data_IF_108441098793
#
_entry.id   IF_108441098793
#
_cell.length_a   1.000
_cell.length_b   1.000
_cell.length_c   1.000
_cell.angle_alpha   90.00
_cell.angle_beta   90.00
_cell.angle_gamma   90.00
#
_symmetry.space_group_name_H-M   'P 1'
#
loop_
_entity.id
_entity.type
_entity.pdbx_description
1 polymer ?
#
# COMPACT_ATOMS: atom_id res chain seq x y z
N UNK A 1 -6.54 -2.84 36.89
CA UNK A 1 -6.72 -3.34 35.60
C UNK A 1 -6.57 -2.67 34.90
N UNK A 2 -6.78 -1.13 34.94
CA UNK A 2 -6.74 -0.30 34.02
C UNK A 2 -5.11 0.36 33.76
N UNK A 3 -4.48 0.19 34.71
CA UNK A 3 -2.93 0.47 34.62
C UNK A 3 -1.74 0.12 33.29
N UNK A 4 -1.96 -1.42 33.14
CA UNK A 4 -1.17 -3.19 31.99
C UNK A 4 -1.75 -1.73 31.08
N UNK A 5 -3.59 -1.57 30.81
CA UNK A 5 -3.90 -1.22 28.90
C UNK A 5 -3.11 0.12 28.88
N UNK A 6 -2.85 1.35 29.83
CA UNK A 6 -2.38 2.54 29.18
C UNK A 6 -0.60 1.79 28.51
N UNK A 7 0.37 1.15 29.83
CA UNK A 7 1.46 0.84 29.34
C UNK A 7 1.68 0.10 27.52
N UNK A 8 0.25 -0.64 27.21
CA UNK A 8 0.45 -1.35 25.89
C UNK A 8 0.20 -0.41 24.71
N UNK A 9 -0.91 0.95 25.25
CA UNK A 9 -1.53 1.57 24.65
C UNK A 9 0.06 2.64 24.17
N UNK A 10 0.84 3.01 25.07
CA UNK A 10 2.02 3.94 25.16
C UNK A 10 3.05 3.20 24.47
N UNK A 11 2.83 2.06 24.41
CA UNK A 11 4.08 1.12 23.94
C UNK A 11 3.67 1.26 22.15
N UNK A 12 2.25 0.72 21.73
CA UNK A 12 1.96 0.62 20.52
C UNK A 12 2.30 2.17 19.57
N UNK A 13 1.86 3.12 20.37
CA UNK A 13 2.11 4.24 20.07
C UNK A 13 3.11 4.45 19.61
N UNK A 14 4.50 4.65 20.78
CA UNK A 14 5.66 4.74 20.36
C UNK A 14 6.17 3.64 19.09
N UNK A 15 5.28 2.41 19.44
CA UNK A 15 6.02 1.61 17.56
C UNK A 15 5.92 2.06 16.87
N UNK A 16 4.42 2.41 16.40
CA UNK A 16 3.94 3.10 15.13
C UNK A 16 4.57 4.50 14.95
N UNK A 17 4.69 5.20 15.95
CA UNK A 17 5.66 6.49 15.60
C UNK A 17 7.21 6.41 15.26
N UNK A 18 7.66 5.55 15.61
CA UNK A 18 9.08 5.21 15.35
C UNK A 18 8.93 4.49 13.92
N UNK A 19 8.35 3.89 13.58
CA UNK A 19 7.79 2.78 12.44
C UNK A 19 7.21 3.75 11.19
N UNK A 20 6.70 4.83 11.56
CA UNK A 20 5.53 5.26 10.64
C UNK A 20 5.87 5.61 9.20
N UNK A 21 7.47 6.05 8.94
CA UNK A 21 8.58 6.10 7.60
C UNK A 21 8.99 4.94 6.80
N UNK A 22 9.00 3.95 7.64
CA UNK A 22 9.38 2.39 7.28
C UNK A 22 7.84 1.84 6.88
N UNK A 23 6.93 2.05 7.49
CA UNK A 23 5.37 2.09 7.05
C UNK A 23 4.95 2.80 5.98
N UNK A 24 5.03 4.04 6.02
CA UNK A 24 4.61 4.80 4.19
C UNK A 24 5.67 4.49 3.11
N UNK A 25 6.65 4.19 3.43
CA UNK A 25 7.97 3.86 2.29
C UNK A 25 7.51 2.35 2.07
N UNK A 26 6.76 1.36 2.88
CA UNK A 26 6.98 0.13 2.34
C UNK A 26 4.91 0.13 1.37
N UNK A 27 4.50 1.09 1.91
CA UNK A 27 3.04 1.39 1.46
C UNK A 27 3.31 2.08 -0.02
N UNK A 28 4.73 2.85 -0.55
CA UNK A 28 5.23 3.17 -1.34
C UNK A 28 5.24 1.78 -2.81
N UNK A 29 6.12 1.02 -1.73
CA UNK A 29 6.93 -0.03 -2.84
C UNK A 29 5.61 -0.88 -2.71
N UNK A 30 4.19 -0.94 -2.43
CA UNK A 30 3.23 -1.81 -2.67
C UNK A 30 2.19 -0.93 -3.94
N UNK A 31 2.20 0.22 -3.75
CA UNK A 31 1.45 0.82 -4.63
C UNK A 31 2.44 1.20 -5.91
N UNK A 32 3.96 0.89 -5.93
CA UNK A 32 4.71 1.24 -6.97
C UNK A 32 4.75 -0.73 -7.88
N UNK A 33 3.85 -1.99 -6.78
CA UNK A 33 4.06 -3.07 -7.38
C UNK A 33 4.72 -4.07 -6.90
N UNK A 34 5.26 -3.75 -5.52
CA UNK A 34 5.88 -4.80 -4.58
C UNK A 34 4.90 -5.66 -4.38
N UNK A 35 5.49 -6.84 -4.10
CA UNK A 35 4.77 -8.09 -3.65
C UNK A 35 4.40 -8.17 -2.42
N UNK A 36 3.38 -7.89 -1.63
CA UNK A 36 2.71 -7.87 -0.41
C UNK A 36 3.35 -9.41 0.29
N UNK A 37 3.93 -9.37 1.64
CA UNK A 37 4.15 -10.33 2.07
C UNK A 37 5.22 -11.40 1.95
N UNK A 38 6.22 -11.03 0.69
CA UNK A 38 7.82 -11.32 0.42
C UNK A 38 8.71 -11.24 1.72
N UNK A 39 8.81 -12.18 2.38
CA UNK A 39 9.53 -12.47 3.71
C UNK A 39 10.44 -12.90 3.41
N UNK A 40 11.86 -12.74 2.31
CA UNK A 40 12.62 -13.77 2.05
C UNK A 40 13.56 -13.99 2.65
N UNK A 41 13.22 -14.90 3.65
CA UNK A 41 14.01 -16.12 4.57
C UNK A 41 13.60 -17.30 4.27
N UNK A 42 14.10 -18.15 3.24
CA UNK A 42 14.41 -19.68 3.41
C UNK A 42 13.34 -20.49 2.85
N UNK A 43 12.29 -20.26 2.27
CA UNK A 43 10.80 -20.94 1.65
C UNK A 43 11.26 -20.74 0.25
N UNK A 44 11.87 -22.21 -0.19
CA UNK A 44 12.00 -22.41 -1.79
C UNK A 44 10.71 -22.16 -2.00
N UNK A 45 10.21 -20.99 -2.86
CA UNK A 45 9.01 -20.74 -3.17
C UNK A 45 9.16 -21.43 -4.87
N UNK A 46 8.39 -22.75 -5.44
CA UNK A 46 8.25 -23.04 -6.47
C UNK A 46 7.70 -22.09 -7.73
N UNK A 47 9.03 -22.23 -8.58
CA UNK A 47 8.72 -20.72 -9.39
C UNK A 47 7.19 -21.08 -10.57
N UNK A 48 6.12 -20.87 -10.08
CA UNK A 48 5.26 -20.43 -10.85
C UNK A 48 5.16 -19.11 -11.49
N UNK A 49 5.70 -18.43 -12.80
CA UNK A 49 5.86 -17.47 -13.29
C UNK A 49 5.13 -16.52 -13.64
N UNK A 50 3.52 -16.95 -12.75
CA UNK A 50 2.45 -15.81 -12.62
C UNK A 50 2.49 -14.66 -12.18
N UNK A 51 3.03 -13.38 -12.97
CA UNK A 51 2.73 -12.10 -12.08
C UNK A 51 3.39 -12.01 -10.69
N UNK A 52 4.45 -11.74 -10.49
CA UNK A 52 4.89 -11.28 -8.86
C UNK A 52 4.53 -10.29 -8.03
N UNK A 53 3.74 -9.02 -8.89
CA UNK A 53 3.04 -7.96 -8.76
C UNK A 53 1.92 -8.15 -7.47
N UNK A 54 1.87 -6.96 -6.84
CA UNK A 54 0.56 -6.68 -5.67
C UNK A 54 -0.26 -6.83 -7.02
N UNK A 55 -1.87 -7.35 -6.67
CA UNK A 55 -3.08 -7.23 -7.64
C UNK A 55 -3.51 -6.13 -7.85
N UNK A 56 -4.30 -5.53 -8.56
CA UNK A 56 -4.49 -4.38 -9.03
C UNK A 56 -5.94 -3.39 -7.99
N UNK A 57 -6.30 -4.32 -7.56
CA UNK A 57 -7.72 -4.17 -6.60
C UNK A 57 -6.67 -3.87 -5.38
N UNK A 58 -5.79 -4.67 -4.46
CA UNK A 58 -5.30 -4.18 -3.76
C UNK A 58 -4.45 -2.87 -3.33
N UNK A 59 -3.68 -2.33 -4.61
CA UNK A 59 -3.33 -1.26 -4.79
C UNK A 59 -4.24 0.14 -4.63
N UNK A 60 -5.35 -0.19 -5.52
CA UNK A 60 -6.52 0.71 -5.43
C UNK A 60 -6.84 0.76 -3.50
N UNK A 61 -7.21 0.22 -2.94
CA UNK A 61 -7.10 -0.16 -1.69
C UNK A 61 -6.50 0.72 -0.91
N UNK A 62 -5.19 -0.29 -1.07
CA UNK A 62 -4.34 0.82 -0.22
C UNK A 62 -4.03 2.57 -0.75
N UNK A 63 -3.99 2.89 -1.77
CA UNK A 63 -3.97 4.18 -2.08
C UNK A 63 -5.67 4.76 -1.46
N UNK A 64 -6.61 4.06 -0.98
CA UNK A 64 -7.79 4.97 -0.70
C UNK A 64 -7.52 4.83 1.22
N UNK A 65 -6.49 4.30 1.61
CA UNK A 65 -5.96 4.35 2.77
C UNK A 65 -4.94 5.08 2.95
N UNK A 66 -4.25 5.48 2.39
CA UNK A 66 -3.02 6.45 3.06
C UNK A 66 -2.97 7.37 3.40
N UNK A 67 -4.53 7.82 2.83
CA UNK A 67 -5.04 9.26 3.72
C UNK A 67 -5.11 9.05 5.08
N UNK A 68 -6.02 8.02 5.37
CA UNK A 68 -6.20 7.73 6.92
C UNK A 68 -5.05 7.46 7.29
N UNK A 69 -4.04 6.47 6.95
CA UNK A 69 -2.81 6.17 7.17
C UNK A 69 -2.01 7.74 7.71
N UNK A 70 -1.71 8.74 6.61
CA UNK A 70 -1.03 9.44 7.40
C UNK A 70 -1.77 10.72 8.45
N UNK A 71 -3.39 10.21 8.49
CA UNK A 71 -3.96 11.33 9.50
C UNK A 71 -3.62 11.16 10.64
N UNK A 72 -3.63 9.54 10.65
CA UNK A 72 -3.58 8.98 11.72
C UNK A 72 -1.81 8.84 12.64
N UNK A 73 -1.06 8.82 11.80
CA UNK A 73 0.73 9.17 11.84
C UNK A 73 0.46 10.50 12.65
N UNK A 74 0.20 11.44 11.78
CA UNK A 74 -0.08 13.14 12.06
C UNK A 74 -0.83 13.04 13.66
N UNK A 75 -1.82 12.30 13.69
CA UNK A 75 -2.35 12.36 15.32
C UNK A 75 -1.30 12.14 16.47
N UNK A 76 -0.74 10.99 16.17
CA UNK A 76 0.29 10.74 16.83
C UNK A 76 1.70 11.58 16.92
N UNK A 77 1.71 12.77 16.39
CA UNK A 77 2.81 14.07 16.31
C UNK A 77 3.78 13.10 15.30
N UNK A 78 3.55 11.96 14.12
CA UNK A 78 4.54 12.19 13.32
C UNK A 78 4.90 13.26 12.47
N UNK A 79 6.01 13.61 12.21
CA UNK A 79 6.48 14.74 11.01
C UNK A 79 7.02 13.91 9.23
N UNK A 80 6.68 15.44 8.56
CA UNK A 80 6.93 14.57 7.45
C UNK A 80 6.22 13.75 6.28
N UNK A 81 4.55 13.36 7.34
CA UNK A 81 3.94 12.57 6.36
C UNK A 81 3.31 12.67 5.22
N UNK A 82 3.18 14.08 5.39
CA UNK A 82 2.45 14.87 4.04
C UNK A 82 3.06 14.35 2.47
N UNK A 83 4.40 14.47 2.35
CA UNK A 83 5.45 13.94 1.43
C UNK A 83 4.57 12.59 0.71
N UNK A 84 4.25 11.63 1.44
CA UNK A 84 3.30 10.75 0.99
C UNK A 84 1.73 10.78 0.52
N UNK A 85 0.99 11.91 0.36
CA UNK A 85 -0.06 12.30 0.46
C UNK A 85 -0.15 12.02 -1.62
N UNK A 86 0.06 12.38 -2.35
CA UNK A 86 0.71 11.67 -3.53
C UNK A 86 0.19 10.03 -4.23
N UNK A 87 0.66 9.47 -2.70
CA UNK A 87 0.47 8.11 -3.07
C UNK A 87 -1.32 7.77 -3.27
N UNK A 88 -2.10 7.88 -2.25
CA UNK A 88 -3.18 8.51 -2.23
C UNK A 88 -4.21 8.54 -4.27
N UNK A 89 -3.21 9.11 -4.48
CA UNK A 89 -4.10 9.63 -5.92
C UNK A 89 -3.41 8.46 -7.38
N UNK A 90 -2.64 7.31 -6.81
CA UNK A 90 -2.19 6.34 -7.85
C UNK A 90 -3.27 5.56 -7.84
N UNK A 91 -4.15 5.06 -6.98
CA UNK A 91 -5.18 4.31 -6.81
C UNK A 91 -5.96 4.38 -8.39
N UNK A 92 -6.44 5.38 -8.95
CA UNK A 92 -7.29 5.74 -10.14
C UNK A 92 -6.15 5.41 -11.25
N UNK A 93 -5.98 3.94 -11.41
CA UNK A 93 -6.14 3.47 -12.26
C UNK A 93 -7.49 3.99 -13.53
N UNK A 94 -6.77 4.87 -14.08
CA UNK A 94 -8.03 4.88 -15.58
C UNK A 94 -7.46 3.49 -16.20
N UNK A 95 -8.75 2.43 -16.27
CA UNK A 95 -8.75 1.37 -17.21
C UNK A 95 -8.13 2.30 -18.44
N UNK A 96 -7.51 1.38 -19.31
CA UNK A 96 -7.52 2.01 -20.71
C UNK A 96 -9.07 1.86 -21.12
N UNK A 97 -9.77 3.18 -21.48
CA UNK A 97 -10.54 3.45 -22.75
C UNK A 97 -10.41 2.84 -23.91
N UNK A 98 -10.76 1.50 -23.42
CA UNK A 98 -10.56 1.07 -24.67
C UNK A 98 -11.82 1.57 -26.09
N UNK A 99 -11.17 2.18 -26.97
CA UNK A 99 -12.85 2.92 -27.56
C UNK A 99 -13.34 1.58 -27.80
N UNK A 100 -14.74 1.43 -28.17
CA UNK A 100 -15.76 0.52 -28.84
C UNK A 100 -15.54 1.04 -30.07
N UNK A 101 -14.62 0.43 -31.13
CA UNK A 101 -14.82 0.42 -32.81
C UNK A 101 -13.74 -0.36 -33.57
N UNK A 102 -13.36 -1.20 -32.94
CA UNK A 102 -12.01 -2.34 -33.80
C UNK A 102 -13.05 -3.54 -33.78
N UNK A 103 -14.16 -3.88 -34.18
CA UNK A 103 -15.06 -4.99 -35.16
C UNK A 103 -14.86 -5.65 -36.46
N UNK A 104 -14.00 -3.97 -37.21
CA UNK A 104 -13.77 -3.94 -38.42
C UNK A 104 -12.54 -4.19 -39.28
N UNK A 105 -11.80 -4.84 -38.94
CA UNK A 105 -10.65 -5.61 -39.73
C UNK A 105 -10.08 -7.04 -39.65
N UNK A 106 -11.06 -7.64 -39.48
CA UNK A 106 -10.73 -9.44 -39.83
C UNK A 106 -11.42 -10.43 -40.90
N UNK A 107 -12.06 -9.55 -41.56
CA UNK A 107 -12.51 -9.54 -43.28
C UNK A 107 -12.09 -8.56 -44.54
N UNK A 108 -10.93 -9.08 -44.75
CA UNK A 108 -10.02 -8.43 -46.13
C UNK A 108 -8.64 -9.41 -46.43
#
# INVERSE_FOLDING_TARGET
MRFLLQYFEDFVLGHFFRSAQDILVACKAYTDGAQVGSLVRGGVQDVDEGDKSCSPTFKASLAGFIKTVIDAFKEIGVKDCDKFLYLAQRGTGVAPVVPANTANYFFS
#
